data_IF_156458042124
#
_entry.id   IF_156458042124
#
_cell.length_a   1.000
_cell.length_b   1.000
_cell.length_c   1.000
_cell.angle_alpha   90.00
_cell.angle_beta   90.00
_cell.angle_gamma   90.00
#
_symmetry.space_group_name_H-M   'P 1'
#
loop_
_entity.id
_entity.type
_entity.pdbx_description
1 polymer ?
#
# COMPACT_ATOMS: atom_id res chain seq x y z
N UNK A 1 29.33 6.27 5.84
CA UNK A 1 28.37 7.45 4.86
C UNK A 1 27.19 6.12 4.23
N UNK A 2 26.84 6.74 3.94
CA UNK A 2 25.51 6.16 3.49
C UNK A 2 25.12 6.13 1.89
N UNK A 3 24.41 5.56 1.38
CA UNK A 3 24.14 5.75 -0.33
C UNK A 3 22.34 4.84 -0.33
N UNK A 4 22.11 6.04 -1.34
CA UNK A 4 20.78 5.71 -1.54
C UNK A 4 20.52 5.10 -3.16
N UNK A 5 20.34 4.09 -3.50
CA UNK A 5 20.34 3.73 -4.83
C UNK A 5 18.78 4.71 -5.58
N UNK A 6 19.10 4.97 -6.82
CA UNK A 6 17.64 5.52 -7.48
C UNK A 6 16.09 4.65 -6.78
N UNK A 7 15.20 5.54 -6.95
CA UNK A 7 13.88 5.34 -6.18
C UNK A 7 13.05 4.68 -7.36
N UNK A 8 12.55 3.20 -6.93
CA UNK A 8 11.26 2.41 -7.71
C UNK A 8 9.68 3.13 -7.47
N UNK A 9 8.62 3.45 -8.68
CA UNK A 9 7.77 3.85 -8.20
C UNK A 9 7.18 2.60 -9.21
N UNK A 10 6.22 2.50 -8.70
CA UNK A 10 5.34 1.41 -9.25
C UNK A 10 3.56 1.87 -8.90
N UNK A 11 2.72 1.39 -10.23
CA UNK A 11 0.95 2.46 -9.83
C UNK A 11 0.32 1.51 -10.86
N UNK A 12 -0.61 1.24 -9.89
CA UNK A 12 -1.76 0.43 -10.36
C UNK A 12 -2.42 0.82 -11.42
N UNK A 13 -3.01 -0.47 -12.63
CA UNK A 13 -3.80 -0.36 -13.90
C UNK A 13 -4.85 0.71 -13.72
N UNK A 14 -5.43 0.88 -12.77
CA UNK A 14 -6.49 1.57 -12.73
C UNK A 14 -6.35 3.18 -12.82
N UNK A 15 -6.39 3.50 -13.87
CA UNK A 15 -6.73 5.34 -14.13
C UNK A 15 -8.32 6.10 -13.70
N UNK A 16 -8.49 6.70 -12.60
CA UNK A 16 -9.84 7.39 -12.57
C UNK A 16 -9.44 9.05 -12.60
N UNK A 17 -10.45 9.71 -13.87
CA UNK A 17 -10.74 11.13 -13.16
C UNK A 17 -11.16 11.68 -12.68
N UNK A 18 -10.92 12.46 -12.32
CA UNK A 18 -11.78 13.17 -10.96
C UNK A 18 -13.30 13.66 -11.62
N UNK A 19 -13.33 13.58 -13.23
CA UNK A 19 -14.62 14.16 -13.23
C UNK A 19 -15.56 12.69 -13.00
N UNK A 20 -14.93 11.46 -13.20
CA UNK A 20 -15.77 10.10 -13.05
C UNK A 20 -16.13 10.08 -11.16
N UNK A 21 -14.87 10.23 -10.29
CA UNK A 21 -14.99 10.73 -9.30
C UNK A 21 -16.85 11.08 -8.83
N UNK A 22 -16.49 12.74 -9.27
CA UNK A 22 -17.20 13.81 -8.79
C UNK A 22 -18.90 13.17 -9.47
N UNK A 23 -19.08 12.00 -10.95
CA UNK A 23 -20.05 11.82 -11.03
C UNK A 23 -20.42 10.52 -10.39
N UNK A 24 -19.53 9.72 -10.06
CA UNK A 24 -19.99 9.01 -8.78
C UNK A 24 -20.54 9.24 -7.56
N UNK A 25 -20.22 10.36 -7.10
CA UNK A 25 -20.49 11.14 -5.72
C UNK A 25 -22.08 11.45 -5.59
N UNK A 26 -21.88 11.99 -7.24
CA UNK A 26 -23.54 12.76 -7.30
C UNK A 26 -24.18 11.76 -7.53
N UNK A 27 -23.93 10.47 -8.33
CA UNK A 27 -24.83 9.17 -8.44
C UNK A 27 -25.14 8.31 -6.82
N UNK A 28 -24.51 8.45 -6.24
CA UNK A 28 -24.71 7.57 -5.02
C UNK A 28 -25.51 8.40 -4.06
N UNK A 29 -25.25 9.64 -3.97
CA UNK A 29 -25.92 10.74 -3.31
C UNK A 29 -26.34 12.07 -3.79
N UNK A 30 -27.85 11.34 -4.71
CA UNK A 30 -28.78 12.24 -5.31
C UNK A 30 -29.28 13.53 -4.21
N UNK A 31 -28.93 14.95 -4.66
CA UNK A 31 -29.48 16.06 -3.90
C UNK A 31 -28.78 16.67 -2.95
N UNK A 32 -27.74 15.68 -2.29
CA UNK A 32 -26.51 16.57 -1.18
C UNK A 32 -26.00 17.83 -1.73
N UNK A 33 -26.42 18.84 -1.11
CA UNK A 33 -25.90 20.14 -1.26
C UNK A 33 -24.40 21.06 -0.95
N UNK A 34 -24.13 19.67 -0.67
CA UNK A 34 -22.46 19.92 -0.58
C UNK A 34 -21.94 19.39 -2.60
N UNK A 35 -22.63 18.46 -3.31
CA UNK A 35 -21.78 17.96 -4.46
C UNK A 35 -21.87 19.07 -5.17
N UNK A 36 -22.59 20.22 -5.30
CA UNK A 36 -22.50 21.20 -6.09
C UNK A 36 -21.49 22.35 -6.09
N UNK A 37 -20.58 22.51 -5.09
CA UNK A 37 -19.26 23.03 -4.89
C UNK A 37 -18.48 21.92 -4.98
N UNK A 38 -18.49 20.79 -5.11
CA UNK A 38 -17.42 19.87 -5.71
C UNK A 38 -16.63 20.18 -6.63
N UNK A 39 -17.17 20.19 -7.42
CA UNK A 39 -16.58 20.21 -8.93
C UNK A 39 -15.73 21.79 -8.88
N UNK A 40 -15.92 22.66 -8.47
CA UNK A 40 -15.11 24.50 -7.83
C UNK A 40 -14.18 24.01 -7.37
N UNK A 41 -13.97 22.87 -6.16
CA UNK A 41 -12.99 22.68 -5.19
C UNK A 41 -11.69 21.64 -5.91
N UNK A 42 -12.19 20.61 -6.74
CA UNK A 42 -11.56 19.72 -7.43
C UNK A 42 -10.95 20.30 -8.45
N UNK A 43 -11.17 21.38 -9.33
CA UNK A 43 -10.59 22.21 -10.01
C UNK A 43 -9.04 22.78 -9.58
N UNK A 44 -9.19 23.37 -8.73
CA UNK A 44 -8.03 24.04 -7.74
C UNK A 44 -7.13 23.09 -7.56
N UNK A 45 -7.04 21.82 -7.26
CA UNK A 45 -6.40 20.57 -6.94
C UNK A 45 -5.60 20.61 -8.28
N UNK A 46 -5.81 21.23 -8.86
CA UNK A 46 -5.35 20.38 -10.66
C UNK A 46 -4.70 18.98 -10.72
N UNK A 47 -5.68 18.36 -10.20
CA UNK A 47 -5.54 16.69 -10.11
C UNK A 47 -6.39 16.26 -11.42
N UNK A 48 -5.78 15.63 -12.54
CA UNK A 48 -6.75 15.03 -13.35
C UNK A 48 -7.30 13.55 -13.18
N UNK A 49 -6.24 13.15 -12.69
CA UNK A 49 -6.44 11.75 -13.03
C UNK A 49 -5.78 10.93 -11.23
N UNK A 50 -6.26 9.97 -11.16
CA UNK A 50 -5.90 8.81 -10.07
C UNK A 50 -5.50 7.55 -10.10
N UNK A 51 -4.75 6.78 -9.64
CA UNK A 51 -4.58 5.57 -9.80
C UNK A 51 -5.20 4.48 -8.51
N UNK A 52 -5.92 3.78 -8.80
CA UNK A 52 -6.31 2.94 -8.08
C UNK A 52 -6.25 1.59 -8.27
N UNK A 53 -6.05 0.66 -7.02
CA UNK A 53 -5.86 -0.70 -6.89
C UNK A 53 -6.76 -1.03 -7.67
N UNK A 54 -7.91 -1.17 -7.81
CA UNK A 54 -9.13 -1.57 -8.13
C UNK A 54 -9.53 -0.49 -8.97
N UNK A 55 -10.70 -1.21 -9.82
CA UNK A 55 -11.94 0.19 -10.10
C UNK A 55 -12.66 1.03 -9.49
N UNK A 56 -12.82 1.80 -9.87
CA UNK A 56 -13.59 2.91 -9.31
C UNK A 56 -15.15 2.23 -8.67
N UNK A 57 -16.00 1.33 -9.31
CA UNK A 57 -17.10 0.53 -8.86
C UNK A 57 -16.96 -0.30 -7.85
N UNK A 58 -15.84 -0.67 -8.10
CA UNK A 58 -15.49 -1.80 -6.96
C UNK A 58 -14.91 -0.83 -5.34
N UNK A 59 -14.50 0.77 -5.48
CA UNK A 59 -13.64 1.34 -4.35
C UNK A 59 -14.67 1.75 -3.93
N UNK A 60 -15.37 2.20 -5.07
CA UNK A 60 -16.98 3.09 -4.25
C UNK A 60 -18.05 2.20 -3.49
N UNK A 61 -17.94 0.54 -3.71
CA UNK A 61 -19.09 -0.02 -3.07
C UNK A 61 -19.40 0.08 -1.70
N UNK A 62 -20.00 0.80 -1.06
CA UNK A 62 -20.07 0.47 0.29
C UNK A 62 -20.28 -1.08 0.39
N UNK A 63 -19.57 -0.91 2.33
CA UNK A 63 -19.39 -2.08 2.51
C UNK A 63 -18.63 -1.87 4.03
N UNK A 64 -18.30 -3.10 5.07
CA UNK A 64 -17.57 -3.12 5.69
C UNK A 64 -16.52 -2.62 6.03
N UNK A 65 -15.55 -2.46 6.96
CA UNK A 65 -14.19 -2.55 6.61
C UNK A 65 -13.06 -2.99 6.16
N UNK A 66 -13.14 -4.40 6.42
CA UNK A 66 -13.20 -5.91 5.91
C UNK A 66 -13.06 -5.86 4.75
N UNK A 67 -14.15 -5.45 4.33
CA UNK A 67 -14.70 -5.84 2.76
C UNK A 67 -13.59 -5.22 1.68
N UNK A 68 -13.67 -3.65 2.29
CA UNK A 68 -12.88 -2.33 1.65
C UNK A 68 -11.18 -2.96 1.55
N UNK A 69 -10.88 -3.40 2.73
CA UNK A 69 -9.40 -3.16 3.32
C UNK A 69 -9.37 -4.57 2.66
N UNK A 70 -9.41 -5.34 2.23
CA UNK A 70 -8.97 -7.08 1.88
C UNK A 70 -8.33 -6.87 0.29
N UNK A 71 -9.22 -6.21 -0.86
CA UNK A 71 -8.44 -6.05 -2.11
C UNK A 71 -7.25 -5.07 -2.02
N UNK A 72 -7.51 -3.76 -1.42
CA UNK A 72 -6.61 -2.78 -0.97
C UNK A 72 -5.70 -3.37 -0.61
N UNK A 73 -5.31 -4.39 0.70
CA UNK A 73 -4.26 -4.69 0.89
C UNK A 73 -3.78 -6.09 -0.20
N UNK A 74 -4.42 -6.66 -0.57
CA UNK A 74 -3.32 -7.74 -1.72
C UNK A 74 -2.90 -6.76 -3.12
N UNK A 75 -3.54 -5.77 -3.34
CA UNK A 75 -3.21 -4.54 -4.45
C UNK A 75 -2.11 -4.21 -3.69
N UNK A 76 -2.32 -3.64 -2.47
CA UNK A 76 -0.98 -3.04 -2.21
C UNK A 76 0.45 -3.61 -1.56
N UNK A 77 0.13 -5.11 -1.50
CA UNK A 77 1.80 -5.61 -1.68
C UNK A 77 1.99 -5.98 -2.53
N UNK A 78 0.73 -6.02 -3.79
CA UNK A 78 1.82 -6.86 -4.97
C UNK A 78 2.24 -5.46 -5.34
N UNK A 79 2.08 -4.44 -5.63
CA UNK A 79 2.91 -2.97 -6.40
C UNK A 79 4.15 -2.91 -5.21
N UNK A 80 4.05 -3.64 -4.13
CA UNK A 80 5.20 -2.57 -2.61
C UNK A 80 6.31 -4.30 -3.73
N UNK A 81 5.71 -5.50 -3.45
CA UNK A 81 6.63 -6.96 -3.87
C UNK A 81 7.21 -6.42 -5.57
N UNK A 82 6.40 -5.84 -6.66
CA UNK A 82 7.37 -5.39 -7.56
C UNK A 82 7.92 -4.41 -7.60
N UNK A 83 8.10 -3.03 -6.86
CA UNK A 83 8.85 -1.88 -6.37
C UNK A 83 10.16 -2.33 -5.88
N UNK A 84 9.94 -3.21 -5.22
CA UNK A 84 10.94 -3.84 -4.38
C UNK A 84 12.04 -4.92 -5.22
N UNK A 85 11.22 -5.37 -5.73
CA UNK A 85 12.04 -6.40 -6.69
C UNK A 85 12.95 -5.86 -7.76
N UNK A 86 11.84 -4.70 -8.23
CA UNK A 86 12.60 -3.62 -9.24
C UNK A 86 13.66 -2.99 -9.05
N UNK A 87 13.29 -2.22 -7.61
CA UNK A 87 14.15 -1.68 -6.99
C UNK A 87 15.81 -2.49 -6.85
N UNK A 88 15.48 -3.97 -6.11
CA UNK A 88 17.02 -5.09 -6.23
C UNK A 88 17.81 -5.03 -7.67
N UNK A 89 16.87 -5.40 -8.32
CA UNK A 89 16.99 -5.69 -9.96
C UNK A 89 17.98 -4.28 -10.24
N UNK A 90 17.55 -3.43 -10.13
CA UNK A 90 18.29 -1.87 -10.72
C UNK A 90 19.96 -2.18 -9.67
N UNK A 91 19.73 -2.03 -8.61
CA UNK A 91 21.00 -2.14 -7.83
C UNK A 91 21.77 -3.52 -8.15
N UNK A 92 21.41 -4.36 -8.95
CA UNK A 92 22.23 -5.57 -9.08
C UNK A 92 22.32 -6.22 -7.42
N UNK A 93 21.32 -6.10 -6.61
CA UNK A 93 21.21 -7.30 -5.75
C UNK A 93 20.21 -8.17 -5.41
N UNK A 94 20.64 -9.12 -4.74
CA UNK A 94 20.01 -10.14 -4.27
C UNK A 94 19.07 -9.98 -2.83
N UNK A 95 17.99 -10.74 -3.21
CA UNK A 95 17.31 -10.42 -1.31
C UNK A 95 17.69 -10.56 -0.46
N UNK A 96 18.85 -11.81 -0.62
CA UNK A 96 19.27 -12.23 0.33
C UNK A 96 20.87 -11.14 1.09
N UNK A 97 20.79 -10.29 0.44
CA UNK A 97 21.63 -8.50 0.64
C UNK A 97 21.29 -7.76 1.24
N UNK A 98 19.57 -8.20 1.93
CA UNK A 98 19.14 -6.44 2.43
C UNK A 98 18.87 -7.40 3.95
N UNK A 99 19.25 -6.20 4.90
CA UNK A 99 19.61 -6.67 6.25
C UNK A 99 18.51 -5.97 6.93
N UNK A 100 17.55 -4.84 6.34
CA UNK A 100 16.55 -4.52 6.92
C UNK A 100 15.65 -4.05 6.33
N UNK A 101 14.54 -4.22 6.47
CA UNK A 101 13.23 -3.56 5.72
C UNK A 101 12.66 -2.82 6.57
N UNK A 102 12.10 -1.34 6.02
CA UNK A 102 11.49 -0.29 6.68
C UNK A 102 9.88 -0.01 5.79
N UNK A 103 9.07 -0.35 6.02
CA UNK A 103 8.06 0.01 5.36
C UNK A 103 6.90 0.86 6.42
N UNK A 104 6.07 1.80 5.64
CA UNK A 104 5.67 3.01 5.91
C UNK A 104 4.13 2.95 4.79
N UNK A 105 2.86 2.55 5.84
CA UNK A 105 1.44 2.89 5.22
C UNK A 105 0.63 3.34 6.34
N UNK A 106 -0.46 4.21 5.52
CA UNK A 106 -1.73 4.48 6.38
C UNK A 106 -2.87 4.34 5.97
N UNK A 107 -3.42 3.73 4.65
CA UNK A 107 -4.46 3.18 4.21
C UNK A 107 -5.34 2.07 4.65
N UNK A 108 -4.77 1.01 5.16
CA UNK A 108 -4.86 -0.31 5.48
C UNK A 108 -4.20 -0.22 7.19
N UNK A 109 -5.37 -0.52 7.54
CA UNK A 109 -4.95 -1.04 9.36
C UNK A 109 -4.99 -2.43 9.26
N UNK A 110 -3.89 -3.07 9.03
CA UNK A 110 -4.31 -4.53 8.91
C UNK A 110 -4.40 -4.97 9.98
N UNK A 111 -5.13 -3.87 10.66
CA UNK A 111 -5.15 -4.80 12.61
C UNK A 111 -6.74 -5.56 12.46
N UNK A 112 -7.03 -6.96 12.19
CA UNK A 112 -8.35 -7.39 11.94
C UNK A 112 -8.59 -6.89 13.55
N UNK A 113 -10.00 -7.95 13.97
CA UNK A 113 -10.82 -7.83 15.20
C UNK A 113 -9.87 -8.56 16.26
N UNK A 114 -8.71 -9.23 16.31
CA UNK A 114 -8.27 -10.43 17.26
C UNK A 114 -6.52 -9.88 17.08
N UNK A 115 -6.11 -8.79 17.11
CA UNK A 115 -4.92 -8.63 16.99
C UNK A 115 -3.96 -9.43 16.45
N UNK A 116 -4.63 -9.96 15.32
CA UNK A 116 -3.63 -10.91 14.43
C UNK A 116 -3.19 -10.36 13.24
N UNK A 117 -1.48 -10.16 13.06
CA UNK A 117 -1.08 -9.78 12.13
C UNK A 117 -1.84 -10.28 10.73
N UNK A 118 -2.66 -10.58 9.92
CA UNK A 118 -2.30 -10.63 8.76
C UNK A 118 -1.27 -11.43 8.10
N UNK A 119 -1.42 -12.33 7.19
CA UNK A 119 -0.48 -13.59 6.86
C UNK A 119 0.17 -12.45 5.50
N UNK A 120 -0.81 -11.63 4.91
CA UNK A 120 -0.20 -10.35 4.15
C UNK A 120 1.22 -9.46 4.34
N UNK A 121 0.91 -9.27 5.76
CA UNK A 121 2.45 -8.59 6.30
C UNK A 121 3.43 -9.37 6.65
N UNK A 122 3.07 -10.75 6.83
CA UNK A 122 3.95 -11.75 7.09
C UNK A 122 5.24 -12.17 5.75
N UNK A 123 4.02 -11.69 4.83
CA UNK A 123 4.31 -11.87 3.14
C UNK A 123 5.68 -10.79 3.01
N UNK A 124 6.11 -9.56 2.95
CA UNK A 124 6.76 -8.58 2.65
C UNK A 124 8.35 -8.95 2.94
N UNK A 125 8.69 -9.47 4.60
CA UNK A 125 9.84 -10.48 4.74
C UNK A 125 10.08 -11.76 4.17
N UNK A 126 9.01 -12.13 3.75
CA UNK A 126 8.88 -13.66 3.18
C UNK A 126 9.00 -13.34 1.52
N UNK A 127 8.71 -12.45 1.03
CA UNK A 127 8.60 -11.70 -0.89
C UNK A 127 9.53 -11.52 -0.90
N UNK A 128 10.61 -10.93 -0.10
CA UNK A 128 12.12 -11.02 -0.26
C UNK A 128 12.91 -12.33 -0.19
N UNK A 129 12.52 -12.95 0.63
CA UNK A 129 13.57 -14.54 0.79
C UNK A 129 12.57 -15.28 0.02
N UNK A 130 13.05 -15.80 -0.97
CA UNK A 130 11.89 -16.99 -1.23
C UNK A 130 11.54 -18.06 -0.26
N UNK A 131 10.87 -19.06 -0.39
CA UNK A 131 9.72 -20.18 0.23
C UNK A 131 10.86 -21.20 1.14
N UNK A 132 10.91 -20.69 2.46
CA UNK A 132 11.79 -21.87 3.42
C UNK A 132 12.76 -21.27 4.17
N UNK A 133 13.42 -20.08 4.15
CA UNK A 133 14.33 -19.52 5.14
C UNK A 133 13.46 -18.85 6.92
N UNK A 134 14.09 -19.08 7.95
CA UNK A 134 13.64 -18.54 9.02
C UNK A 134 14.53 -17.03 8.98
N UNK A 135 13.92 -16.28 9.69
CA UNK A 135 14.32 -14.87 10.01
C UNK A 135 15.63 -15.19 10.67
N UNK A 136 16.62 -14.81 10.78
CA UNK A 136 17.42 -14.35 11.55
C UNK A 136 16.77 -13.58 13.09
N UNK A 137 17.18 -13.50 14.31
CA UNK A 137 16.43 -12.87 14.96
C UNK A 137 17.59 -11.81 15.56
N UNK A 138 16.84 -10.61 15.37
CA UNK A 138 17.72 -9.41 15.37
C UNK A 138 18.72 -9.40 16.69
N UNK A 139 20.05 -9.86 16.21
CA UNK A 139 20.96 -9.92 17.19
C UNK A 139 21.47 -8.87 18.29
N UNK A 140 20.37 -7.96 18.90
CA UNK A 140 20.51 -6.67 19.54
C UNK A 140 19.90 -6.62 20.95
N UNK A 141 19.98 -7.76 21.64
CA UNK A 141 19.77 -7.74 23.25
C UNK A 141 21.41 -7.61 23.84
N UNK A 142 21.87 -6.28 24.48
CA UNK A 142 22.34 -6.14 25.27
C UNK A 142 22.97 -7.50 26.66
N UNK A 143 23.67 -8.19 26.02
CA UNK A 143 24.50 -8.98 27.21
C UNK A 143 24.44 -8.18 28.69
N UNK A 144 23.88 -7.90 29.50
CA UNK A 144 23.68 -7.41 31.16
C UNK A 144 24.07 -8.44 31.99
N UNK A 145 25.08 -8.14 32.31
CA UNK A 145 25.51 -9.29 33.42
C UNK A 145 24.75 -9.79 34.46
N UNK A 146 24.64 -11.01 34.75
CA UNK A 146 24.20 -11.24 36.31
C UNK A 146 25.52 -10.72 37.62
N UNK A 147 25.40 -9.76 38.78
CA UNK A 147 25.94 -10.29 39.81
C UNK A 147 25.07 -10.08 40.84
#
# INVERSE_FOLDING_TARGET
>A
MAFATPPVAVFPEHTVTTSEVIADMHRANPGHPILDRIPAHAQKLSVETRQFVSPLEVVAKEGTLEQRNTPAVQGMLTLAKEAAQTALERAGLDAQDIDWLITSHTTTPSRGPAGVRPPALRGVCSLVRGPGQPCRPSSGAPAGRAS
#
